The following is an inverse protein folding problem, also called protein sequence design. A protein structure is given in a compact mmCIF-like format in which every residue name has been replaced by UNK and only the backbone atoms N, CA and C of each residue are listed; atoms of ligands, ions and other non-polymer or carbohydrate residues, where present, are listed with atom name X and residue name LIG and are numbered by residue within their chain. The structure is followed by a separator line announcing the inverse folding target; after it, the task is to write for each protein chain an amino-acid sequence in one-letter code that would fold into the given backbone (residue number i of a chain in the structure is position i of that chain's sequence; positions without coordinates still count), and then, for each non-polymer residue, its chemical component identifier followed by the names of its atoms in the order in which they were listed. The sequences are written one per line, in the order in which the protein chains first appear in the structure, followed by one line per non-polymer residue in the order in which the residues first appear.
data_IF_528849100551
#
_entry.id   IF_528849100551
#
_cell.length_a   1.000
_cell.length_b   1.000
_cell.length_c   1.000
_cell.angle_alpha   90.00
_cell.angle_beta   90.00
_cell.angle_gamma   90.00
#
_symmetry.space_group_name_H-M   'P 1'
#
loop_
_entity.id
_entity.type
_entity.pdbx_description
1 polymer ?
#
# COMPACT_ATOMS: atom_id res chain seq x y z
N UNK A 1 -20.35 -57.72 45.23
CA UNK A 1 -19.99 -56.11 46.68
C UNK A 1 -17.96 -56.13 45.82
N UNK A 2 -17.93 -54.76 45.62
CA UNK A 2 -16.91 -53.92 44.80
C UNK A 2 -16.21 -54.19 43.76
N UNK A 3 -16.33 -53.63 42.22
CA UNK A 3 -16.23 -52.47 42.00
C UNK A 3 -14.57 -52.23 41.91
N UNK A 4 -14.45 -52.27 40.69
CA UNK A 4 -12.99 -51.87 40.41
C UNK A 4 -13.15 -51.41 38.49
N UNK A 5 -13.68 -50.17 38.07
CA UNK A 5 -13.04 -49.23 37.61
C UNK A 5 -11.62 -49.16 36.60
N UNK A 6 -12.06 -49.14 35.16
CA UNK A 6 -11.53 -48.92 34.17
C UNK A 6 -12.20 -48.05 33.35
N UNK A 7 -11.84 -46.42 33.53
CA UNK A 7 -12.65 -45.19 32.75
C UNK A 7 -11.90 -45.11 31.30
N UNK A 8 -12.52 -45.68 30.20
CA UNK A 8 -11.94 -45.00 28.67
C UNK A 8 -12.68 -43.89 28.45
N UNK A 9 -12.42 -43.27 28.85
CA UNK A 9 -12.85 -42.00 28.04
C UNK A 9 -12.36 -41.67 26.67
N UNK A 10 -13.02 -41.63 25.33
CA UNK A 10 -12.71 -41.93 24.18
C UNK A 10 -13.68 -40.04 23.75
N UNK A 11 -12.28 -39.49 23.61
CA UNK A 11 -13.06 -38.02 22.95
C UNK A 11 -13.01 -37.48 22.09
N UNK A 12 -14.21 -37.27 22.46
CA UNK A 12 -14.71 -36.52 21.27
C UNK A 12 -14.08 -35.28 20.30
N UNK A 13 -14.05 -35.68 18.94
CA UNK A 13 -13.15 -35.09 18.34
C UNK A 13 -13.83 -33.87 17.53
N UNK A 14 -14.16 -33.03 18.23
CA UNK A 14 -14.76 -31.41 17.59
C UNK A 14 -14.05 -31.16 16.78
N UNK A 15 -14.14 -31.87 15.22
CA UNK A 15 -13.51 -31.11 14.12
C UNK A 15 -14.37 -29.95 14.06
N UNK A 16 -14.08 -28.62 14.99
CA UNK A 16 -14.62 -27.36 14.43
C UNK A 16 -13.38 -26.91 13.09
N UNK A 17 -13.84 -27.43 11.88
CA UNK A 17 -13.26 -26.89 10.42
C UNK A 17 -13.55 -25.97 10.85
N UNK A 18 -13.08 -24.60 11.16
CA UNK A 18 -13.21 -23.22 11.06
C UNK A 18 -13.31 -22.97 9.99
N UNK A 19 -14.54 -22.45 9.31
CA UNK A 19 -14.70 -21.57 8.05
C UNK A 19 -13.41 -20.78 8.28
N UNK A 20 -12.77 -20.92 7.54
CA UNK A 20 -11.66 -19.26 7.08
C UNK A 20 -12.34 -18.61 5.98
N UNK A 21 -13.42 -17.47 7.73
CA UNK A 21 -13.46 -16.53 6.62
C UNK A 21 -12.72 -15.75 6.01
N UNK A 22 -12.58 -16.12 4.79
CA UNK A 22 -12.06 -15.12 3.72
C UNK A 22 -12.45 -14.13 3.72
N UNK A 23 -12.65 -12.99 4.83
CA UNK A 23 -13.07 -11.72 4.59
C UNK A 23 -12.86 -10.88 3.35
N UNK A 24 -14.19 -10.90 2.20
CA UNK A 24 -13.50 -10.43 1.18
C UNK A 24 -12.72 -9.44 0.94
N UNK A 25 -11.48 -9.82 -0.19
CA UNK A 25 -10.37 -8.68 -0.23
C UNK A 25 -11.20 -7.52 -0.36
N UNK A 26 -10.85 -6.34 0.20
CA UNK A 26 -10.67 -5.25 0.19
C UNK A 26 -10.46 -4.87 -0.93
N UNK A 27 -11.15 -4.43 -2.06
CA UNK A 27 -10.18 -4.13 -3.32
C UNK A 27 -9.64 -2.62 -3.17
N UNK A 28 -8.82 -1.74 -4.25
CA UNK A 28 -8.24 -0.17 -4.23
C UNK A 28 -9.71 0.01 -5.30
N UNK A 29 -10.03 1.17 -4.37
CA UNK A 29 -11.58 1.40 -5.02
C UNK A 29 -11.42 3.14 -5.02
N UNK A 30 -11.43 3.70 -5.18
CA UNK A 30 -11.45 5.82 -5.30
C UNK A 30 -11.28 6.26 -6.67
N UNK A 31 -10.77 7.86 -6.42
CA UNK A 31 -10.71 8.46 -7.88
C UNK A 31 -9.68 9.36 -7.14
N UNK A 32 -9.12 10.25 -8.00
CA UNK A 32 -7.85 10.77 -8.34
C UNK A 32 -8.74 12.16 -9.81
N UNK A 33 -9.02 13.07 -9.32
CA UNK A 33 -8.97 14.55 -9.95
C UNK A 33 -7.79 15.09 -10.11
N UNK A 34 -7.76 15.86 -11.55
CA UNK A 34 -6.60 16.48 -11.85
C UNK A 34 -7.13 17.78 -12.53
N UNK A 35 -7.27 18.63 -12.17
CA UNK A 35 -8.03 20.25 -13.29
C UNK A 35 -9.34 19.55 -13.73
N UNK A 36 -10.02 19.00 -13.28
CA UNK A 36 -11.49 18.27 -13.39
C UNK A 36 -10.90 17.30 -14.09
N UNK A 37 -10.23 16.60 -14.95
CA UNK A 37 -10.10 15.40 -15.13
C UNK A 37 -10.47 14.34 -13.93
N UNK A 38 -11.04 13.28 -14.08
CA UNK A 38 -11.15 12.43 -13.29
C UNK A 38 -10.98 11.27 -13.77
N UNK A 39 -10.34 10.63 -13.25
CA UNK A 39 -9.84 8.80 -13.13
C UNK A 39 -9.71 7.93 -11.87
N UNK A 40 -10.43 6.51 -12.37
CA UNK A 40 -10.89 5.82 -11.44
C UNK A 40 -9.57 4.83 -10.90
N UNK A 41 -9.33 4.74 -9.57
CA UNK A 41 -8.02 3.95 -9.25
C UNK A 41 -8.36 2.46 -8.65
N UNK A 42 -8.22 1.74 -9.14
CA UNK A 42 -8.82 0.32 -9.16
C UNK A 42 -7.71 -0.63 -8.46
N UNK A 43 -6.46 -0.04 -8.26
CA UNK A 43 -5.17 -0.93 -8.28
C UNK A 43 -4.25 -0.22 -7.05
N UNK A 44 -3.87 -1.68 -6.15
CA UNK A 44 -2.84 -0.41 -5.28
C UNK A 44 -2.04 -1.94 -4.91
N UNK A 45 -0.59 -1.74 -4.98
CA UNK A 45 0.40 -2.87 -4.08
C UNK A 45 1.13 -2.08 -3.19
N UNK A 46 1.44 -2.98 -2.33
CA UNK A 46 2.09 -2.38 -0.87
C UNK A 46 3.25 -3.36 -0.84
N UNK A 47 4.83 -2.63 -0.37
CA UNK A 47 5.95 -3.28 -0.37
C UNK A 47 6.61 -2.54 1.04
N UNK A 48 7.30 -3.09 1.37
CA UNK A 48 8.18 -3.50 2.93
C UNK A 48 9.96 -2.53 2.63
N UNK A 49 9.96 -2.22 2.98
CA UNK A 49 11.45 -2.05 3.06
C UNK A 49 12.61 -1.07 4.12
N UNK A 50 13.27 -1.32 4.42
CA UNK A 50 14.43 -0.28 5.56
C UNK A 50 15.24 0.74 5.30
N UNK A 51 14.31 1.80 5.01
CA UNK A 51 15.32 3.02 5.11
C UNK A 51 16.54 3.75 5.72
N UNK A 52 17.69 3.78 5.21
CA UNK A 52 18.88 4.87 5.96
C UNK A 52 18.55 5.87 6.32
N UNK A 53 18.10 6.57 6.32
CA UNK A 53 16.99 7.60 7.06
C UNK A 53 15.94 7.92 8.25
N UNK A 54 15.80 6.95 7.97
CA UNK A 54 14.38 6.30 8.69
C UNK A 54 14.78 4.82 9.43
N UNK A 55 15.34 4.31 10.69
CA UNK A 55 15.49 3.54 10.99
C UNK A 55 14.11 2.23 11.24
N UNK A 56 13.64 1.39 10.87
CA UNK A 56 12.91 0.56 10.78
C UNK A 56 12.23 0.18 9.74
N UNK A 57 11.18 -0.42 9.54
CA UNK A 57 9.78 -0.79 8.58
C UNK A 57 9.35 0.23 8.19
N UNK A 58 9.57 0.62 6.97
CA UNK A 58 8.75 1.51 6.05
C UNK A 58 7.73 0.80 5.17
N UNK A 59 6.75 0.97 5.05
CA UNK A 59 5.25 0.46 3.66
C UNK A 59 5.38 1.48 2.87
N UNK A 60 5.30 1.57 1.36
CA UNK A 60 4.84 2.20 0.48
C UNK A 60 3.93 1.15 -0.46
N UNK A 61 3.05 2.25 -0.59
CA UNK A 61 1.61 1.91 -1.03
C UNK A 61 1.79 2.74 -2.26
N UNK A 62 1.41 2.23 -3.67
CA UNK A 62 0.87 2.45 -5.03
C UNK A 62 -0.39 2.41 -5.03
N UNK A 63 -0.82 3.46 -5.49
CA UNK A 63 -2.67 3.34 -6.01
C UNK A 63 -2.91 4.23 -7.31
N UNK A 64 -3.40 3.22 -8.55
CA UNK A 64 -3.43 3.59 -9.75
C UNK A 64 -4.66 3.05 -10.48
N UNK A 65 -4.17 3.51 -11.25
CA UNK A 65 -6.04 3.40 -12.02
C UNK A 65 -5.24 1.67 -13.39
N UNK A 66 -4.00 1.49 -13.27
CA UNK A 66 -3.47 0.44 -13.73
C UNK A 66 -2.33 -0.42 -12.68
N UNK A 67 -2.38 -1.52 -12.95
CA UNK A 67 -1.49 -2.91 -12.14
C UNK A 67 0.07 -2.07 -12.53
N UNK A 68 0.83 -2.57 -11.59
CA UNK A 68 2.51 -1.94 -11.37
C UNK A 68 3.09 -3.31 -12.38
N UNK A 69 4.16 -2.94 -13.51
CA UNK A 69 5.00 -3.73 -14.23
C UNK A 69 5.50 -4.66 -13.46
N UNK A 70 5.52 -6.08 -12.65
CA UNK A 70 6.17 -6.67 -11.63
C UNK A 70 7.47 -6.80 -12.04
N UNK A 71 7.66 -7.15 -13.20
CA UNK A 71 9.20 -7.22 -14.10
C UNK A 71 10.08 -6.40 -13.89
N UNK A 72 9.58 -5.37 -14.23
CA UNK A 72 10.48 -3.68 -14.66
C UNK A 72 10.68 -3.46 -13.24
N UNK A 73 9.59 -3.80 -12.15
CA UNK A 73 9.64 -3.42 -10.69
C UNK A 73 11.21 -3.64 -10.36
N UNK A 74 10.92 -5.26 -10.05
CA UNK A 74 12.24 -5.71 -9.37
C UNK A 74 13.74 -5.69 -10.47
N UNK A 75 13.18 -5.38 -11.53
CA UNK A 75 14.37 -5.22 -12.56
C UNK A 75 15.13 -3.88 -12.34
N UNK A 76 14.49 -2.82 -11.50
CA UNK A 76 14.39 -1.15 -11.38
C UNK A 76 15.23 -0.89 -9.82
N UNK A 77 14.43 -2.60 -9.12
CA UNK A 77 14.63 -2.37 -7.68
C UNK A 77 15.99 -3.46 -6.74
N UNK A 78 16.71 -3.80 -8.08
CA UNK A 78 17.93 -4.93 -7.83
C UNK A 78 18.69 -4.01 -7.05
N UNK A 79 19.53 -4.39 -5.93
CA UNK A 79 20.27 -3.77 -4.95
C UNK A 79 21.09 -5.40 -4.34
N UNK A 80 21.87 -5.62 -3.92
CA UNK A 80 22.44 -6.64 -3.74
C UNK A 80 22.42 -7.04 -2.58
N UNK A 81 22.87 -8.35 -2.12
CA UNK A 81 22.55 -8.79 -0.67
C UNK A 81 23.01 -7.93 0.52
N UNK A 82 21.99 -7.16 1.66
CA UNK A 82 22.40 -6.48 2.74
C UNK A 82 22.69 -5.02 1.98
N UNK A 83 22.30 -4.10 1.30
CA UNK A 83 22.03 -3.03 0.93
C UNK A 83 21.01 -2.48 1.25
N UNK A 84 20.72 -1.43 2.00
CA UNK A 84 19.77 -0.78 2.60
C UNK A 84 19.37 -0.19 1.64
N UNK A 85 17.69 -0.04 1.56
CA UNK A 85 16.89 0.61 0.36
C UNK A 85 16.71 2.23 0.47
N UNK A 86 17.55 2.78 -0.21
CA UNK A 86 17.78 4.46 0.74
C UNK A 86 16.63 4.78 0.01
N UNK A 87 15.97 5.88 0.47
CA UNK A 87 14.62 7.02 0.14
C UNK A 87 15.25 8.24 -0.98
N UNK A 88 13.77 7.76 -2.16
CA UNK A 88 14.34 8.56 -3.62
C UNK A 88 14.53 7.65 -4.75
N UNK A 89 15.17 6.44 -4.45
CA UNK A 89 15.52 5.29 -4.86
C UNK A 89 14.52 4.42 -5.56
N UNK A 90 13.77 3.72 -3.84
CA UNK A 90 12.76 2.77 -4.06
C UNK A 90 11.68 3.64 -4.48
N UNK A 91 11.10 4.83 -4.38
CA UNK A 91 10.57 5.99 -4.97
C UNK A 91 9.93 6.20 -6.36
N UNK A 92 11.55 6.44 -6.65
CA UNK A 92 12.26 7.04 -8.37
C UNK A 92 11.94 5.08 -9.65
N UNK A 93 12.37 4.26 -8.85
CA UNK A 93 11.59 3.26 -9.44
C UNK A 93 10.16 2.64 -9.86
N UNK A 94 9.26 3.27 -8.81
CA UNK A 94 7.75 3.52 -9.01
C UNK A 94 7.73 4.04 -10.03
N UNK A 95 8.36 5.24 -10.08
CA UNK A 95 7.94 6.20 -11.09
C UNK A 95 8.33 5.83 -12.37
N UNK A 96 9.23 4.89 -12.93
CA UNK A 96 9.56 4.79 -13.88
C UNK A 96 9.11 3.66 -14.25
N UNK A 97 8.61 2.55 -13.25
CA UNK A 97 7.56 1.03 -13.97
C UNK A 97 6.68 1.84 -15.02
N UNK A 98 6.14 2.98 -15.06
CA UNK A 98 5.08 3.69 -15.40
C UNK A 98 5.32 4.00 -16.78
N UNK A 99 6.69 4.14 -17.02
CA UNK A 99 6.98 5.44 -18.38
C UNK A 99 6.81 5.21 -19.60
N UNK A 100 5.68 3.80 -19.83
CA UNK A 100 5.04 3.41 -20.89
C UNK A 100 3.56 3.70 -21.43
N UNK A 101 2.94 4.29 -20.23
CA UNK A 101 1.99 4.54 -20.22
C UNK A 101 1.16 6.05 -19.37
N UNK A 102 0.05 6.44 -19.63
CA UNK A 102 -0.36 7.62 -18.75
C UNK A 102 -0.84 7.08 -17.43
N UNK A 103 0.46 7.26 -16.61
CA UNK A 103 0.09 7.07 -15.04
C UNK A 103 -0.86 8.16 -14.12
N UNK A 104 -1.98 7.88 -13.82
CA UNK A 104 -2.89 9.05 -12.87
C UNK A 104 -3.23 8.25 -11.62
N UNK A 105 -2.28 8.65 -10.66
CA UNK A 105 -2.28 7.70 -9.48
C UNK A 105 -1.79 8.89 -8.09
N UNK A 106 -1.58 8.00 -7.29
CA UNK A 106 -0.65 8.37 -5.64
C UNK A 106 0.19 7.10 -5.51
N UNK A 107 1.13 7.29 -4.82
CA UNK A 107 2.35 6.85 -3.90
C UNK A 107 2.22 7.47 -2.63
N UNK A 108 2.33 6.64 -1.45
CA UNK A 108 2.11 7.34 -0.40
C UNK A 108 3.60 6.76 0.84
N UNK A 109 4.29 7.00 1.42
CA UNK A 109 5.15 5.98 2.46
C UNK A 109 5.16 6.23 3.25
N UNK A 110 4.80 5.33 4.30
CA UNK A 110 4.94 5.13 5.55
C UNK A 110 6.14 5.18 6.27
N UNK A 111 5.72 5.75 7.96
CA UNK A 111 7.50 5.34 8.63
C UNK A 111 6.95 4.34 9.74
N UNK A 112 7.56 3.76 10.37
CA UNK A 112 7.46 2.70 11.41
C UNK A 112 6.41 2.98 12.40
N UNK A 113 6.38 4.28 12.88
CA UNK A 113 5.66 4.76 12.90
C UNK A 113 4.25 5.07 13.19
N UNK A 114 3.78 4.90 11.63
CA UNK A 114 2.69 4.79 11.20
C UNK A 114 2.93 6.03 10.28
N UNK A 115 3.35 7.24 10.78
CA UNK A 115 3.38 8.57 9.86
C UNK A 115 3.54 8.51 8.35
N UNK A 116 3.31 9.21 7.59
CA UNK A 116 3.05 10.06 6.35
C UNK A 116 4.85 10.16 6.39
N UNK A 117 5.67 9.86 5.50
CA UNK A 117 7.26 10.42 5.24
C UNK A 117 6.84 11.26 4.06
N UNK A 118 6.48 10.57 3.05
CA UNK A 118 6.02 11.21 1.56
C UNK A 118 4.86 10.74 0.75
N UNK A 119 4.76 11.57 0.03
CA UNK A 119 3.54 11.53 -0.93
C UNK A 119 3.35 11.86 -2.14
N UNK A 120 3.38 11.45 -3.26
CA UNK A 120 3.56 12.05 -5.15
C UNK A 120 2.23 11.69 -5.78
N UNK A 121 1.95 13.01 -6.24
CA UNK A 121 0.63 12.61 -7.42
C UNK A 121 1.51 12.37 -8.51
N UNK A 122 0.91 11.09 -9.46
CA UNK A 122 1.84 11.05 -10.57
C UNK A 122 0.78 11.42 -11.89
N UNK A 123 0.97 12.48 -13.02
CA UNK A 123 0.30 12.67 -13.30
C UNK A 123 0.55 12.56 -14.79
N UNK A 124 0.52 11.67 -16.31
CA UNK A 124 0.88 11.49 -17.37
C UNK A 124 2.41 11.68 -17.25
N UNK A 125 3.17 10.66 -16.45
CA UNK A 125 3.88 10.43 -16.81
C UNK A 125 5.47 10.84 -15.84
N UNK A 126 6.76 9.85 -15.43
CA UNK A 126 7.91 10.38 -14.66
C UNK A 126 7.91 12.21 -14.25
N UNK A 127 7.45 12.81 -14.99
CA UNK A 127 7.98 14.83 -14.84
C UNK A 127 6.92 15.57 -14.46
N UNK A 128 5.45 14.47 -14.23
CA UNK A 128 4.42 15.34 -14.11
C UNK A 128 4.19 15.15 -12.90
N UNK A 129 4.55 14.86 -11.86
CA UNK A 129 4.64 14.59 -10.43
C UNK A 129 4.58 16.04 -9.35
N UNK A 130 3.77 15.93 -8.29
CA UNK A 130 3.81 17.14 -7.43
C UNK A 130 3.57 16.20 -6.10
N UNK A 131 4.18 16.68 -5.22
CA UNK A 131 3.47 16.48 -3.89
C UNK A 131 2.67 17.55 -2.81
N UNK A 132 1.76 16.51 -2.50
CA UNK A 132 0.95 17.66 -1.61
C UNK A 132 1.31 17.48 -0.37
N UNK A 133 0.92 18.92 0.61
CA UNK A 133 1.01 19.04 1.56
C UNK A 133 0.40 17.56 2.66
N UNK A 134 1.49 17.54 4.00
CA UNK A 134 0.77 15.88 4.62
C UNK A 134 -0.71 16.66 5.25
N UNK A 135 -0.57 18.30 5.67
CA UNK A 135 -2.14 18.82 5.68
C UNK A 135 -3.16 19.05 5.42
N UNK A 136 -2.86 18.67 4.14
CA UNK A 136 -3.75 18.54 2.90
C UNK A 136 -4.42 17.39 2.67
N UNK A 137 -3.91 16.56 3.52
CA UNK A 137 -4.50 15.14 3.26
C UNK A 137 -5.35 14.40 4.86
N UNK A 138 -6.55 13.61 4.28
CA UNK A 138 -6.61 12.91 5.84
C UNK A 138 -6.61 11.84 5.38
N UNK A 139 -5.73 11.19 6.38
CA UNK A 139 -5.29 9.47 6.76
C UNK A 139 -5.93 8.56 7.21
N UNK A 140 -6.52 7.89 7.24
CA UNK A 140 -7.20 6.75 8.05
C UNK A 140 -6.83 5.09 7.96
N UNK A 141 -5.46 4.97 8.72
CA UNK A 141 -5.05 3.54 8.06
C UNK A 141 -5.62 2.51 9.13
N UNK A 142 -6.52 1.35 8.54
CA UNK A 142 -6.30 0.61 9.99
C UNK A 142 -5.93 -0.98 10.34
N UNK A 143 -4.95 -0.87 8.93
CA UNK A 143 -4.03 -2.22 9.00
C UNK A 143 -2.75 -2.00 8.93
N UNK A 144 -1.68 -2.22 9.26
CA UNK A 144 -0.10 -2.07 9.16
C UNK A 144 0.21 -2.57 9.62
N UNK A 145 0.52 -4.26 8.95
CA UNK A 145 1.22 -5.51 9.01
C UNK A 145 1.21 -6.27 8.12
N UNK A 146 1.53 -7.53 7.59
CA UNK A 146 1.32 -8.54 6.29
C UNK A 146 0.88 -7.87 5.19
N UNK A 147 -0.79 -6.96 5.99
CA UNK A 147 -1.43 -6.01 4.96
C UNK A 147 -1.22 -4.54 5.16
N UNK A 148 -1.55 -4.05 4.47
CA UNK A 148 -1.84 -2.44 4.81
C UNK A 148 -3.24 -2.24 4.02
N UNK A 149 -4.00 -1.09 4.82
CA UNK A 149 -5.29 -0.53 4.28
C UNK A 149 -5.53 0.46 5.28
N UNK A 150 -6.47 1.23 4.34
CA UNK A 150 -7.10 2.46 5.09
C UNK A 150 -7.70 3.39 4.36
N UNK A 151 -7.79 4.36 4.19
CA UNK A 151 -8.09 5.39 3.09
C UNK A 151 -7.70 6.73 3.49
N UNK A 152 -7.22 7.53 1.70
CA UNK A 152 -6.50 8.69 1.89
C UNK A 152 -7.52 9.78 1.23
N UNK A 153 -7.28 11.07 1.47
CA UNK A 153 -8.82 12.25 0.62
C UNK A 153 -8.14 13.45 1.09
N UNK A 154 -8.29 14.14 0.16
CA UNK A 154 -8.56 15.75 0.42
C UNK A 154 -9.77 15.97 0.87
N UNK A 155 -9.73 16.84 1.51
CA UNK A 155 -10.88 17.83 2.45
C UNK A 155 -12.15 18.23 1.43
N UNK A 156 -10.94 19.14 0.65
CA UNK A 156 -11.50 19.95 -0.75
C UNK A 156 -10.24 19.83 -1.32
N UNK A 157 -10.62 20.06 -2.79
CA UNK A 157 -9.25 20.13 -4.28
C UNK A 157 -8.20 21.04 -3.77
N UNK A 158 -6.91 20.71 -4.03
CA UNK A 158 -5.80 20.97 -3.45
C UNK A 158 -4.90 21.92 -4.57
N UNK A 159 -4.61 22.82 -4.84
CA UNK A 159 -3.29 23.59 -5.48
C UNK A 159 -2.07 23.05 -5.44
N UNK A 160 -1.33 22.00 -5.90
CA UNK A 160 -0.11 21.22 -6.09
C UNK A 160 0.56 21.49 -7.29
N UNK A 161 1.74 21.87 -7.97
CA UNK A 161 2.64 22.21 -8.61
C UNK A 161 1.80 22.64 -9.99
N UNK A 162 0.71 23.53 -10.03
CA UNK A 162 -0.15 24.48 -10.79
C UNK A 162 -0.77 23.78 -11.45
N UNK A 163 -1.37 22.20 -10.81
CA UNK A 163 -2.73 21.88 -10.82
C UNK A 163 -3.76 22.08 -9.47
N UNK A 164 -5.11 21.54 -10.04
CA UNK A 164 -6.17 21.46 -8.76
C UNK A 164 -6.54 19.84 -8.93
N UNK A 165 -6.07 19.67 -7.64
CA UNK A 165 -6.19 17.47 -7.17
C UNK A 165 -6.83 17.61 -6.43
N UNK A 166 -7.77 16.69 -6.05
CA UNK A 166 -8.96 16.38 -5.24
C UNK A 166 -8.78 14.64 -5.33
N UNK A 167 -8.93 13.97 -4.41
CA UNK A 167 -8.40 12.78 -3.82
C UNK A 167 -9.38 12.28 -2.70
N UNK A 168 -10.32 11.00 -3.36
CA UNK A 168 -10.91 9.97 -2.40
C UNK A 168 -10.58 8.68 -2.43
N UNK A 169 -9.58 7.51 -1.77
CA UNK A 169 -9.50 6.44 -2.27
C UNK A 169 -9.64 5.66 -0.90
N UNK A 170 -10.25 4.56 -1.14
CA UNK A 170 -9.86 2.97 -0.13
C UNK A 170 -8.69 2.12 -0.95
N UNK A 171 -7.80 2.06 0.06
CA UNK A 171 -7.05 0.93 0.05
C UNK A 171 -6.80 -0.28 0.50
N UNK A 172 -5.96 -1.61 0.19
CA UNK A 172 -5.89 -2.74 1.02
C UNK A 172 -5.20 -3.43 0.06
N UNK A 173 -3.72 -3.60 0.72
CA UNK A 173 -2.77 -4.54 -0.22
C UNK A 173 -2.18 -5.45 1.01
N UNK A 174 -1.61 -6.52 0.44
CA UNK A 174 -0.78 -7.62 0.66
C UNK A 174 0.55 -6.60 0.99
N UNK A 175 1.21 -6.46 1.86
CA UNK A 175 2.73 -5.98 2.13
C UNK A 175 4.21 -7.00 1.79
N UNK A 176 4.17 -6.77 0.22
CA UNK A 176 5.35 -7.84 0.16
C UNK A 176 6.62 -6.96 0.39
N UNK A 177 7.62 -8.03 1.24
CA UNK A 177 8.54 -7.67 1.95
C UNK A 177 9.88 -7.92 1.00
N UNK A 178 10.55 -6.34 0.57
CA UNK A 178 11.76 -6.85 -0.19
C UNK A 178 12.98 -6.63 1.32
N UNK A 179 13.08 -8.14 1.70
CA UNK A 179 14.32 -8.37 2.54
C UNK A 179 15.65 -8.16 1.77
#
# INVERSE_FOLDING_TARGET
MVRERAFIAMLIGTVLAGAAMVTSAAGTAGTLTVNGKKTTLTTSTAFSYASTTEPGRNISVLISDKAPQNRVFRERMIFGPGEKLVPGLFEGAWKSMHFEKAFEGLSVTFGPDKRLLTNEVLVGGLNKTFSLSSYDLTLDLKEFGPRISGSIRTSSPVEAGGLTCAFDVTFDAAVVDFK
#
